data_IF_573009077272
#
_entry.id   IF_573009077272
#
_cell.length_a   1.000
_cell.length_b   1.000
_cell.length_c   1.000
_cell.angle_alpha   90.00
_cell.angle_beta   90.00
_cell.angle_gamma   90.00
#
_symmetry.space_group_name_H-M   'P 1'
#
loop_
_entity.id
_entity.type
_entity.pdbx_description
1 polymer ?
#
# COMPACT_ATOMS: atom_id res chain seq x y z
N UNK A 1 2.81 -12.07 1.18
CA UNK A 1 3.14 -11.60 0.12
C UNK A 1 2.04 -12.40 -0.69
N UNK A 2 1.10 -13.26 -0.78
CA UNK A 2 0.03 -13.83 -1.38
C UNK A 2 -1.25 -12.18 -1.88
N UNK A 3 -1.37 -11.55 -0.42
CA UNK A 3 -2.34 -10.48 -0.72
C UNK A 3 -1.76 -9.70 -1.28
N UNK A 4 -0.89 -9.16 -1.73
CA UNK A 4 0.14 -8.17 -2.55
C UNK A 4 -0.18 -8.66 -4.13
N UNK A 5 0.21 -9.24 -4.33
CA UNK A 5 -0.03 -10.47 -5.57
C UNK A 5 -1.58 -10.55 -6.39
N UNK A 6 -2.61 -10.95 -5.10
CA UNK A 6 -3.69 -10.51 -5.21
C UNK A 6 -4.40 -9.57 -6.25
N UNK A 7 -3.87 -8.45 -5.25
CA UNK A 7 -4.45 -6.78 -5.28
C UNK A 7 -3.28 -6.31 -6.71
N UNK A 8 -2.02 -6.76 -6.96
CA UNK A 8 -1.72 -6.96 -8.41
C UNK A 8 -2.74 -7.39 -9.61
N UNK A 9 -3.15 -8.84 -9.58
CA UNK A 9 -4.04 -9.33 -10.49
C UNK A 9 -5.16 -8.46 -10.65
N UNK A 10 -6.21 -8.29 -9.56
CA UNK A 10 -7.01 -6.77 -9.74
C UNK A 10 -6.86 -6.00 -10.31
N UNK A 11 -5.30 -4.76 -10.16
CA UNK A 11 -4.93 -3.74 -10.35
C UNK A 11 -4.79 -4.44 -12.33
N UNK A 12 -4.27 -5.19 -12.39
CA UNK A 12 -4.26 -5.87 -13.97
C UNK A 12 -5.60 -5.66 -14.73
N UNK A 13 -6.52 -6.60 -14.33
CA UNK A 13 -7.91 -6.74 -14.68
C UNK A 13 -8.77 -5.60 -14.69
N UNK A 14 -8.44 -4.21 -13.76
CA UNK A 14 -8.77 -2.83 -13.77
C UNK A 14 -7.95 -2.32 -14.83
N UNK A 15 -7.24 -2.36 -15.91
CA UNK A 15 -6.42 -2.06 -16.56
C UNK A 15 -5.47 -0.55 -16.21
N UNK A 16 -5.25 -1.30 -14.68
CA UNK A 16 -3.75 0.09 -13.89
C UNK A 16 -2.33 -1.13 -14.26
N UNK A 17 -1.85 -0.46 -13.98
CA UNK A 17 0.03 -0.89 -13.49
C UNK A 17 -0.62 -1.67 -12.51
N UNK A 18 0.59 -3.10 -12.93
CA UNK A 18 -0.21 -4.56 -12.02
C UNK A 18 0.80 -3.98 -10.52
N UNK A 19 0.52 -3.29 -9.66
CA UNK A 19 1.14 -3.11 -8.48
C UNK A 19 0.50 -3.13 -7.49
N UNK A 20 0.55 -4.20 -6.53
CA UNK A 20 0.02 -4.91 -5.10
C UNK A 20 0.91 -4.11 -4.03
N UNK A 21 0.31 -3.89 -2.92
CA UNK A 21 1.16 -3.77 -1.62
C UNK A 21 0.03 -3.61 -0.07
N UNK A 22 1.17 -4.12 0.94
CA UNK A 22 0.45 -4.00 2.08
C UNK A 22 1.04 -4.26 3.37
N UNK A 23 1.04 -3.39 3.95
CA UNK A 23 1.45 -3.23 5.51
C UNK A 23 1.33 -4.22 5.91
N UNK A 24 2.13 -5.15 6.85
CA UNK A 24 1.78 -6.19 7.78
C UNK A 24 2.54 -5.68 9.28
N UNK A 25 1.31 -6.11 10.39
CA UNK A 25 2.04 -5.68 11.94
C UNK A 25 1.81 -6.87 12.39
N UNK A 26 2.28 -7.03 13.53
CA UNK A 26 2.52 -9.17 14.02
C UNK A 26 1.60 -10.11 13.51
N UNK A 27 2.09 -10.33 12.13
CA UNK A 27 1.53 -11.03 11.19
C UNK A 27 0.11 -10.76 10.76
N UNK A 28 -0.76 -9.76 10.96
CA UNK A 28 -1.90 -9.29 10.43
C UNK A 28 -1.76 -8.41 9.51
N UNK A 29 -2.61 -8.08 8.41
CA UNK A 29 -2.50 -6.97 7.58
C UNK A 29 -3.13 -5.93 7.78
N UNK A 30 -2.84 -4.56 7.98
CA UNK A 30 -3.29 -3.89 8.45
C UNK A 30 -3.92 -2.30 7.58
N UNK A 31 -2.97 -2.67 6.34
CA UNK A 31 -3.11 -1.66 5.27
C UNK A 31 -2.82 -2.43 4.33
N UNK A 32 -3.68 -2.41 2.89
CA UNK A 32 -3.05 -2.87 1.52
C UNK A 32 -3.69 -1.78 0.45
N UNK A 33 -3.51 -1.75 -0.51
CA UNK A 33 -3.82 -0.96 -1.56
C UNK A 33 -3.18 -1.41 -3.00
N UNK A 34 -3.59 -0.93 -4.24
CA UNK A 34 -2.89 -1.43 -5.16
C UNK A 34 -2.85 -0.13 -6.24
N UNK A 35 -2.64 0.13 -7.33
CA UNK A 35 -2.20 1.34 -8.13
C UNK A 35 -3.82 1.64 -8.63
N UNK A 36 -3.63 2.70 -8.36
CA UNK A 36 -5.28 3.67 -8.65
C UNK A 36 -4.94 4.65 -9.34
N UNK A 37 -4.07 4.88 -10.11
CA UNK A 37 -3.83 6.12 -11.10
C UNK A 37 -4.64 6.45 -12.03
N UNK A 38 -4.80 5.74 -12.99
CA UNK A 38 -5.59 6.02 -14.31
C UNK A 38 -7.09 6.19 -13.43
N UNK A 39 -7.78 5.03 -12.81
CA UNK A 39 -8.99 5.39 -11.57
C UNK A 39 -9.18 7.06 -10.78
N UNK A 40 -7.95 7.03 -10.86
CA UNK A 40 -8.13 8.48 -9.79
C UNK A 40 -8.28 9.69 -10.71
N UNK A 41 -7.21 9.67 -11.73
CA UNK A 41 -6.89 10.60 -12.52
C UNK A 41 -5.53 11.21 -11.92
N UNK A 42 -4.93 10.91 -10.92
CA UNK A 42 -3.76 11.26 -10.06
C UNK A 42 -2.53 10.52 -10.41
N UNK A 43 -1.69 11.14 -11.13
CA UNK A 43 -0.54 10.19 -11.14
C UNK A 43 0.49 10.03 -9.51
N UNK A 44 0.01 10.37 -8.57
CA UNK A 44 0.40 10.08 -7.54
C UNK A 44 0.02 8.53 -6.51
N UNK A 45 -0.93 7.89 -7.38
CA UNK A 45 -1.90 7.40 -6.75
C UNK A 45 -1.18 5.77 -6.88
N UNK A 46 0.42 5.49 -6.32
CA UNK A 46 0.79 4.77 -6.43
C UNK A 46 0.58 3.73 -5.75
N UNK A 47 0.76 1.79 -5.42
CA UNK A 47 -0.20 1.09 -4.71
C UNK A 47 0.73 1.54 -3.19
N UNK A 48 1.76 2.10 -3.17
CA UNK A 48 2.33 2.27 -1.63
C UNK A 48 2.06 3.01 -1.29
N UNK A 49 1.31 4.10 -2.20
CA UNK A 49 0.99 5.97 -1.57
C UNK A 49 -0.13 5.28 -1.15
N UNK A 50 -1.49 4.44 -2.00
CA UNK A 50 -2.60 4.06 -1.18
C UNK A 50 -2.64 3.31 -0.27
N UNK A 51 -1.75 2.57 -0.27
CA UNK A 51 -1.42 1.72 1.12
C UNK A 51 -1.03 2.83 2.24
N UNK A 52 -0.41 3.71 2.40
CA UNK A 52 -0.13 4.84 3.47
C UNK A 52 -0.98 5.00 3.57
N UNK A 53 -1.98 5.79 3.42
CA UNK A 53 -3.15 6.60 3.26
C UNK A 53 -4.00 5.92 4.14
N UNK A 54 -4.65 4.93 3.48
CA UNK A 54 -5.20 3.69 4.30
C UNK A 54 -4.39 3.23 5.56
N UNK A 55 -3.10 3.05 5.81
CA UNK A 55 -2.51 2.55 6.85
C UNK A 55 -2.51 3.86 7.96
N UNK A 56 -2.45 5.22 7.50
CA UNK A 56 -2.81 6.86 8.43
C UNK A 56 -4.15 6.76 8.95
N UNK A 57 -5.38 6.05 8.22
CA UNK A 57 -6.69 5.85 8.18
C UNK A 57 -6.63 4.59 9.67
N UNK A 58 -6.54 3.34 9.06
CA UNK A 58 -6.57 2.50 10.07
C UNK A 58 -5.87 3.14 11.64
N UNK A 59 -4.82 3.26 12.00
CA UNK A 59 -4.03 4.15 12.91
C UNK A 59 -5.29 5.01 13.71
N UNK A 60 -5.70 5.68 12.97
CA UNK A 60 -7.06 6.85 13.70
C UNK A 60 -7.36 5.94 13.91
N UNK A 61 -8.56 5.25 13.12
CA UNK A 61 -9.49 4.35 14.13
C UNK A 61 -8.95 3.72 14.89
N UNK A 62 -8.07 3.03 15.32
CA UNK A 62 -7.06 1.84 16.36
C UNK A 62 -6.82 2.40 17.18
N UNK A 63 -6.82 4.09 17.46
CA UNK A 63 -5.81 4.83 18.34
C UNK A 63 -4.56 4.77 18.49
N UNK A 64 -3.73 4.57 17.29
CA UNK A 64 -2.64 3.94 17.28
C UNK A 64 -1.51 5.02 16.82
N UNK A 65 -0.16 5.31 17.29
CA UNK A 65 0.81 6.64 17.19
C UNK A 65 1.27 5.75 15.56
N UNK A 66 1.17 6.64 14.30
CA UNK A 66 1.43 5.88 13.03
C UNK A 66 2.86 5.86 13.01
N UNK A 67 3.88 6.69 13.65
CA UNK A 67 5.50 7.04 13.60
C UNK A 67 6.06 5.50 14.44
N UNK A 68 5.01 4.74 15.34
CA UNK A 68 5.66 3.49 16.01
C UNK A 68 5.16 2.13 15.20
N UNK A 69 3.58 2.47 14.73
CA UNK A 69 3.64 1.35 13.44
C UNK A 69 5.07 1.05 12.37
N UNK A 70 4.73 2.20 11.91
CA UNK A 70 5.11 2.41 10.60
C UNK A 70 7.14 1.61 10.84
N UNK A 71 7.26 1.59 12.37
CA UNK A 71 8.63 1.06 12.72
C UNK A 71 8.49 -0.23 12.93
N UNK A 72 7.60 -0.76 13.43
CA UNK A 72 7.29 -2.31 13.68
C UNK A 72 6.50 -3.06 12.40
N UNK A 73 6.50 -2.59 11.73
CA UNK A 73 5.46 -3.13 10.71
C UNK A 73 6.67 -3.31 9.28
N UNK A 74 6.35 -4.47 8.40
CA UNK A 74 6.57 -4.78 6.90
C UNK A 74 6.19 -4.45 6.03
N UNK A 75 6.62 -4.11 4.86
CA UNK A 75 5.91 -3.65 3.89
C UNK A 75 6.20 -4.50 2.58
N UNK A 76 4.89 -5.64 1.96
CA UNK A 76 4.89 -6.19 0.96
C UNK A 76 4.51 -5.70 -0.09
N UNK A 77 5.70 -5.85 -1.78
CA UNK A 77 5.24 -5.03 -2.56
C UNK A 77 5.62 -5.87 -4.12
N UNK A 78 4.91 -5.59 -5.09
CA UNK A 78 4.93 -6.62 -6.16
C UNK A 78 6.00 -7.03 -6.74
N UNK A 79 6.16 -5.17 -6.92
CA UNK A 79 7.27 -4.32 -7.59
C UNK A 79 8.38 -3.71 -6.74
N UNK A 80 9.40 -3.80 -7.42
CA UNK A 80 10.70 -2.54 -6.46
C UNK A 80 9.85 -0.98 -6.13
N UNK A 81 9.60 -0.22 -5.31
CA UNK A 81 9.30 0.93 -5.05
C UNK A 81 10.01 1.66 -6.34
N UNK A 82 9.52 2.95 -6.85
CA UNK A 82 10.03 4.07 -7.89
C UNK A 82 10.36 4.67 -6.29
N UNK A 83 11.29 5.99 -6.94
CA UNK A 83 12.29 6.74 -6.30
C UNK A 83 10.88 7.45 -5.36
N UNK A 84 9.86 7.89 -6.00
CA UNK A 84 8.76 8.42 -4.94
C UNK A 84 8.26 7.89 -4.17
N UNK A 85 8.10 6.74 -4.28
CA UNK A 85 7.10 6.09 -3.15
C UNK A 85 8.63 5.41 -2.40
N UNK A 86 10.06 5.48 -2.32
CA UNK A 86 11.34 4.70 -1.87
C UNK A 86 11.82 6.14 -0.39
N UNK A 87 10.96 7.27 -1.20
CA UNK A 87 11.31 8.19 -0.23
C UNK A 87 10.19 8.72 0.74
N UNK A 88 9.18 8.13 0.69
CA UNK A 88 7.81 8.63 1.24
C UNK A 88 7.55 7.10 2.33
N UNK A 89 8.10 5.57 2.20
CA UNK A 89 7.69 4.59 3.19
C UNK A 89 9.39 4.93 3.93
#
# INVERSE_FOLDING_TARGET
MDIAFELACEALRCNEVPVGCAFVYNGEVIASGRNEVNATRDATQHAEMVTIRRLEQWCRNNQKELDKILVECDLFVTVEPCIMCTAAV
#
